data_IF_847722385430
#
_entry.id   IF_847722385430
#
_cell.length_a   1.000
_cell.length_b   1.000
_cell.length_c   1.000
_cell.angle_alpha   90.00
_cell.angle_beta   90.00
_cell.angle_gamma   90.00
#
_symmetry.space_group_name_H-M   'P 1'
#
loop_
_entity.id
_entity.type
_entity.pdbx_description
1 polymer ?
#
# COMPACT_ATOMS: atom_id res chain seq x y z
N UNK A 1 0.58 -4.09 6.11
CA UNK A 1 -0.49 -4.20 7.27
C UNK A 1 0.44 -5.28 8.20
N UNK A 2 -0.07 -6.93 7.25
CA UNK A 2 0.84 -8.17 8.15
C UNK A 2 2.41 -8.06 8.05
N UNK A 3 3.56 -7.32 7.16
CA UNK A 3 4.64 -7.45 6.77
C UNK A 3 5.07 -6.40 8.18
N UNK A 4 4.94 -5.48 8.81
CA UNK A 4 4.81 -4.27 9.78
C UNK A 4 5.86 -4.97 10.92
N UNK A 5 6.44 -4.45 11.62
CA UNK A 5 7.10 -5.21 12.86
C UNK A 5 6.60 -5.36 13.92
N UNK A 6 5.63 -5.20 14.74
CA UNK A 6 4.00 -5.19 15.22
C UNK A 6 3.54 -6.80 15.30
N UNK A 7 3.55 -7.02 13.72
CA UNK A 7 2.16 -8.37 13.38
C UNK A 7 3.59 -9.15 13.21
N UNK A 8 4.86 -8.99 12.45
CA UNK A 8 5.71 -9.89 11.89
C UNK A 8 6.54 -10.76 13.26
N UNK A 9 6.50 -10.04 14.38
CA UNK A 9 7.18 -10.43 15.59
C UNK A 9 6.16 -11.30 16.11
N UNK A 10 4.92 -11.57 15.55
CA UNK A 10 4.15 -12.58 16.98
C UNK A 10 4.45 -13.98 15.89
N UNK A 11 5.25 -15.03 16.82
CA UNK A 11 5.46 -15.86 16.19
C UNK A 11 4.71 -17.45 16.37
N UNK A 12 4.08 -17.26 17.66
CA UNK A 12 3.24 -18.24 18.22
C UNK A 12 1.62 -18.13 16.84
N UNK A 13 1.53 -17.01 17.13
CA UNK A 13 0.75 -16.71 15.76
C UNK A 13 0.95 -16.95 14.50
N UNK A 14 1.82 -16.53 13.91
CA UNK A 14 2.20 -17.20 12.38
C UNK A 14 2.41 -18.65 12.49
N UNK A 15 2.59 -19.19 13.16
CA UNK A 15 2.86 -21.20 13.48
C UNK A 15 1.65 -21.56 13.00
N UNK A 16 0.41 -20.78 13.48
CA UNK A 16 -0.48 -21.39 13.41
C UNK A 16 -1.17 -21.15 11.74
N UNK A 17 -0.55 -20.38 10.92
CA UNK A 17 -1.38 -19.85 9.48
C UNK A 17 -0.47 -20.51 8.31
N UNK A 18 -1.20 -20.96 7.48
CA UNK A 18 -0.95 -21.62 6.31
C UNK A 18 -0.52 -20.44 5.42
N UNK A 19 0.68 -19.86 5.32
CA UNK A 19 1.48 -18.99 4.26
C UNK A 19 1.72 -19.07 3.13
N UNK A 20 1.58 -19.98 2.61
CA UNK A 20 1.14 -20.73 1.16
C UNK A 20 0.38 -18.71 -0.07
N UNK A 21 -0.55 -18.90 0.37
CA UNK A 21 -1.16 -17.41 -0.03
C UNK A 21 -0.63 -16.11 0.05
N UNK A 22 -0.20 -15.97 1.54
CA UNK A 22 0.13 -15.39 2.06
C UNK A 22 1.77 -14.51 1.42
N UNK A 23 2.54 -15.07 0.98
CA UNK A 23 3.71 -15.28 0.46
C UNK A 23 3.73 -15.46 -0.83
N UNK A 24 2.45 -15.86 -2.44
CA UNK A 24 2.11 -15.22 -3.49
C UNK A 24 1.56 -14.18 -3.55
N UNK A 25 1.13 -13.65 -2.67
CA UNK A 25 0.61 -11.88 -2.48
C UNK A 25 2.21 -11.36 -2.30
N UNK A 26 2.74 -11.69 -1.49
CA UNK A 26 4.17 -11.00 -1.32
C UNK A 26 4.93 -10.92 -2.71
N UNK A 27 5.00 -12.08 -3.56
CA UNK A 27 5.68 -12.10 -4.87
C UNK A 27 4.85 -11.31 -6.04
N UNK A 28 3.65 -10.87 -5.91
CA UNK A 28 2.75 -10.09 -6.61
C UNK A 28 3.25 -8.92 -6.27
N UNK A 29 3.75 -8.51 -5.08
CA UNK A 29 3.39 -6.98 -4.71
C UNK A 29 4.92 -6.65 -4.43
N UNK A 30 6.15 -7.63 -4.97
CA UNK A 30 7.27 -6.90 -4.87
C UNK A 30 8.22 -5.79 -5.54
N UNK A 31 8.60 -5.15 -4.45
CA UNK A 31 9.19 -4.22 -5.35
C UNK A 31 10.24 -4.22 -5.85
N UNK A 32 10.88 -5.33 -5.93
CA UNK A 32 12.09 -5.60 -6.73
C UNK A 32 12.32 -5.25 -8.45
N UNK A 33 12.76 -4.68 -9.08
CA UNK A 33 13.09 -3.87 -10.62
C UNK A 33 12.14 -3.05 -10.63
N UNK A 34 11.83 -2.51 -9.48
CA UNK A 34 10.45 -1.47 -10.04
C UNK A 34 9.07 -1.83 -10.14
N UNK A 35 8.99 -2.42 -9.67
CA UNK A 35 7.23 -3.58 -9.39
C UNK A 35 7.38 -4.10 -10.32
N UNK A 36 8.27 -4.81 -11.47
CA UNK A 36 7.59 -5.97 -12.62
C UNK A 36 7.11 -6.31 -12.83
N UNK A 37 6.99 -7.44 -11.28
CA UNK A 37 6.45 -8.57 -11.69
C UNK A 37 4.37 -7.87 -11.42
N UNK A 38 4.38 -7.36 -10.22
CA UNK A 38 3.11 -6.49 -10.10
C UNK A 38 2.42 -5.57 -11.47
N UNK A 39 3.51 -5.05 -12.20
CA UNK A 39 3.12 -4.00 -13.46
C UNK A 39 2.74 -4.95 -14.15
N UNK A 40 3.13 -6.34 -14.59
CA UNK A 40 2.50 -7.38 -15.52
C UNK A 40 1.26 -8.44 -15.28
N UNK A 41 1.04 -7.85 -13.89
CA UNK A 41 -0.20 -8.56 -13.72
C UNK A 41 -1.30 -7.39 -13.84
N UNK A 42 -1.09 -6.19 -13.16
CA UNK A 42 -1.66 -5.07 -13.73
C UNK A 42 -1.98 -4.98 -14.91
N UNK A 43 -1.05 -4.75 -15.91
CA UNK A 43 -1.19 -5.07 -17.73
C UNK A 43 -2.25 -6.10 -17.84
N UNK A 44 -1.89 -7.27 -17.64
CA UNK A 44 -2.93 -8.48 -17.80
C UNK A 44 -4.12 -8.28 -17.21
N UNK A 45 -4.59 -7.50 -16.06
CA UNK A 45 -5.88 -7.14 -15.52
C UNK A 45 -6.41 -6.14 -16.63
N UNK A 46 -6.25 -5.39 -16.91
CA UNK A 46 -6.73 -4.00 -17.65
C UNK A 46 -6.89 -4.67 -18.59
N UNK A 47 -6.23 -5.43 -19.76
CA UNK A 47 -6.30 -5.99 -20.88
C UNK A 47 -7.36 -6.73 -20.90
N UNK A 48 -7.96 -7.68 -19.78
CA UNK A 48 -8.82 -8.43 -19.67
C UNK A 48 -10.05 -7.72 -19.21
N UNK A 49 -9.90 -6.57 -18.50
CA UNK A 49 -10.58 -5.92 -18.53
C UNK A 49 -11.26 -5.25 -19.40
N UNK A 50 -10.84 -5.01 -20.43
CA UNK A 50 -11.29 -4.40 -21.54
C UNK A 50 -11.69 -5.23 -22.36
N UNK A 51 -11.40 -6.53 -22.38
CA UNK A 51 -11.88 -7.66 -23.33
C UNK A 51 -13.22 -8.20 -22.80
N UNK A 52 -13.79 -7.72 -21.97
CA UNK A 52 -14.88 -8.46 -21.10
C UNK A 52 -14.68 -10.18 -21.47
N UNK A 53 -13.90 -10.60 -20.72
CA UNK A 53 -13.48 -11.67 -20.94
C UNK A 53 -13.62 -12.56 -19.27
N UNK A 54 -13.92 -11.64 -18.73
CA UNK A 54 -14.45 -11.90 -17.69
C UNK A 54 -16.50 -11.97 -16.99
N UNK A 55 -16.53 -12.79 -16.30
CA UNK A 55 -17.86 -14.11 -16.34
C UNK A 55 -18.81 -12.72 -15.04
N UNK A 56 -17.76 -11.89 -14.35
CA UNK A 56 -17.98 -11.03 -13.19
C UNK A 56 -17.54 -9.48 -13.26
N UNK A 57 -18.24 -8.49 -13.20
CA UNK A 57 -17.66 -7.10 -13.18
C UNK A 57 -16.20 -6.84 -12.50
N UNK A 58 -15.11 -7.11 -12.75
CA UNK A 58 -13.85 -6.96 -11.94
C UNK A 58 -12.94 -5.37 -12.02
N UNK A 59 -13.54 -5.00 -11.26
CA UNK A 59 -12.91 -3.43 -10.81
C UNK A 59 -11.05 -3.70 -11.14
N UNK A 60 -10.26 -2.85 -11.91
CA UNK A 60 -8.88 -3.07 -11.72
C UNK A 60 -8.67 -1.80 -10.38
N UNK A 61 -8.07 -1.82 -9.41
CA UNK A 61 -7.36 -0.60 -8.75
C UNK A 61 -6.33 -0.71 -8.84
N UNK A 62 -5.37 -0.11 -9.25
CA UNK A 62 -4.03 0.14 -9.28
C UNK A 62 -3.39 1.00 -8.04
N UNK A 63 -2.29 0.65 -7.75
CA UNK A 63 -1.57 1.24 -6.53
C UNK A 63 -0.90 2.92 -7.26
N UNK A 64 -1.81 3.56 -6.65
CA UNK A 64 -1.74 4.80 -7.18
C UNK A 64 -0.52 5.77 -6.89
N UNK A 65 0.37 5.15 -5.34
CA UNK A 65 1.60 5.27 -5.36
C UNK A 65 2.64 5.18 -6.47
N UNK A 66 1.99 3.90 -7.09
CA UNK A 66 3.21 3.30 -8.40
C UNK A 66 3.25 4.64 -9.62
N UNK A 67 1.98 4.67 -10.11
CA UNK A 67 1.55 5.75 -10.62
C UNK A 67 2.35 7.25 -11.15
N UNK A 68 2.19 7.72 -9.70
CA UNK A 68 2.53 9.05 -9.11
C UNK A 68 4.22 8.92 -8.67
N UNK A 69 4.79 7.89 -8.68
CA UNK A 69 5.92 7.81 -8.55
C UNK A 69 6.72 8.00 -10.21
N UNK A 70 5.97 7.35 -11.05
CA UNK A 70 6.31 7.15 -12.65
C UNK A 70 5.93 8.51 -13.23
N UNK A 71 5.03 9.18 -12.81
CA UNK A 71 4.84 10.75 -13.42
C UNK A 71 5.55 11.41 -12.83
N UNK A 72 6.23 11.58 -11.68
CA UNK A 72 7.17 12.02 -11.11
C UNK A 72 8.81 11.70 -11.70
N UNK A 73 9.24 10.79 -11.96
CA UNK A 73 9.92 9.90 -12.56
C UNK A 73 10.58 10.77 -14.31
N UNK A 74 9.16 11.19 -14.53
CA UNK A 74 9.31 11.48 -16.21
C UNK A 74 9.02 12.99 -15.61
N UNK A 75 8.95 13.79 -14.86
CA UNK A 75 8.81 15.26 -14.38
C UNK A 75 10.40 15.78 -14.35
N UNK A 76 10.86 14.91 -13.09
CA UNK A 76 12.57 15.05 -13.00
C UNK A 76 13.45 14.57 -13.93
N UNK A 77 12.97 13.73 -14.87
CA UNK A 77 14.05 13.15 -15.90
C UNK A 77 14.13 13.59 -17.13
N UNK A 78 13.39 14.97 -17.76
CA UNK A 78 13.05 15.44 -19.03
C UNK A 78 12.97 16.83 -18.38
N UNK A 79 13.30 17.71 -19.42
CA UNK A 79 13.04 19.37 -19.29
C UNK A 79 11.55 19.22 -19.90
N UNK A 80 11.14 20.61 -19.41
CA UNK A 80 9.56 21.05 -19.44
C UNK A 80 9.57 21.65 -21.53
N UNK A 81 10.75 22.05 -21.38
CA UNK A 81 10.87 22.62 -23.24
C UNK A 81 12.06 21.96 -23.76
N UNK A 82 12.52 22.16 -24.89
CA UNK A 82 13.37 21.70 -26.08
C UNK A 82 14.41 22.68 -26.08
N UNK A 83 15.17 22.27 -26.64
CA UNK A 83 16.52 23.23 -27.13
C UNK A 83 15.83 24.74 -27.59
N UNK A 84 14.75 24.61 -29.07
CA UNK A 84 14.50 25.07 -29.58
C UNK A 84 13.52 26.19 -28.95
N UNK A 85 13.19 25.91 -27.34
CA UNK A 85 12.51 26.99 -26.79
C UNK A 85 10.93 26.16 -27.18
N UNK A 86 10.48 25.69 -27.59
CA UNK A 86 9.14 24.83 -28.10
C UNK A 86 8.79 23.96 -26.40
N UNK A 87 7.37 24.02 -26.27
CA UNK A 87 7.05 22.99 -25.21
C UNK A 87 7.87 21.26 -25.64
N UNK A 88 7.92 20.50 -24.62
CA UNK A 88 8.42 19.40 -24.87
C UNK A 88 6.80 18.21 -24.83
N UNK A 89 6.22 18.26 -25.91
CA UNK A 89 5.47 17.30 -25.75
C UNK A 89 5.64 16.15 -26.15
N UNK A 90 6.49 15.53 -25.73
CA UNK A 90 6.96 13.93 -25.80
C UNK A 90 6.86 13.47 -24.37
N UNK A 91 7.49 14.30 -23.31
CA UNK A 91 7.58 14.55 -22.37
C UNK A 91 5.90 14.16 -21.57
N UNK A 92 5.25 15.80 -22.02
CA UNK A 92 3.98 15.48 -21.71
C UNK A 92 2.74 14.60 -21.82
N UNK A 93 3.27 13.86 -23.40
CA UNK A 93 2.23 12.79 -23.75
C UNK A 93 2.44 11.38 -23.15
N UNK A 94 4.03 11.50 -22.71
CA UNK A 94 3.91 10.31 -22.04
C UNK A 94 3.44 10.28 -20.67
N UNK A 95 3.79 11.69 -20.08
CA UNK A 95 2.55 11.53 -18.87
C UNK A 95 1.53 11.43 -18.70
N UNK A 96 1.25 11.98 -19.95
CA UNK A 96 -0.45 11.47 -20.10
C UNK A 96 -0.69 10.16 -20.04
N UNK A 97 -0.18 9.68 -21.43
CA UNK A 97 0.07 8.13 -21.43
C UNK A 97 -0.20 7.05 -20.15
N UNK A 98 0.11 7.30 -19.38
CA UNK A 98 0.74 7.05 -17.97
C UNK A 98 -0.77 6.97 -17.01
N UNK A 99 -1.28 8.30 -17.22
CA UNK A 99 -2.19 8.72 -16.57
C UNK A 99 -3.69 8.62 -16.72
N UNK A 100 -3.58 8.22 -18.48
CA UNK A 100 -4.59 7.75 -18.88
C UNK A 100 -5.46 6.00 -19.66
N UNK A 101 -3.93 5.28 -19.15
CA UNK A 101 -3.89 3.69 -19.53
C UNK A 101 -3.93 3.18 -18.33
N UNK A 102 -3.52 3.67 -17.41
CA UNK A 102 -3.54 2.78 -15.93
C UNK A 102 -4.65 3.48 -14.72
N UNK A 103 -5.30 5.07 -15.37
CA UNK A 103 -5.93 5.31 -13.83
C UNK A 103 -7.16 5.70 -14.37
N UNK A 104 -7.02 6.03 -15.65
CA UNK A 104 -8.34 6.57 -15.95
C UNK A 104 -9.39 5.82 -16.53
N UNK A 105 -9.12 4.92 -17.19
CA UNK A 105 -9.95 3.56 -17.52
C UNK A 105 -10.15 2.67 -16.31
N UNK A 106 -9.49 2.31 -14.95
CA UNK A 106 -9.86 1.81 -14.35
C UNK A 106 -10.56 2.89 -13.48
N UNK A 107 -11.22 4.07 -13.50
CA UNK A 107 -12.13 4.88 -12.51
C UNK A 107 -13.20 4.40 -13.27
N UNK A 108 -13.56 4.29 -14.67
CA UNK A 108 -14.46 4.33 -15.41
C UNK A 108 -15.44 3.22 -15.20
N UNK A 109 -14.89 2.28 -14.84
CA UNK A 109 -15.56 0.67 -13.93
C UNK A 109 -16.65 1.33 -13.52
N UNK A 110 -18.24 0.39 -14.08
CA UNK A 110 -18.91 0.53 -12.71
C UNK A 110 -19.17 -0.52 -11.90
N UNK A 111 -19.04 0.00 -10.54
CA UNK A 111 -19.20 -1.42 -9.14
C UNK A 111 -20.05 -1.86 -8.99
N UNK A 112 -20.47 -3.44 -9.63
CA UNK A 112 -21.46 -3.75 -9.36
C UNK A 112 -21.57 -4.54 -8.36
N UNK A 113 -20.48 -4.33 -6.94
CA UNK A 113 -20.77 -4.41 -5.16
C UNK A 113 -21.66 -3.70 -5.01
N UNK A 114 -22.66 -4.25 -4.16
CA UNK A 114 -23.81 -3.32 -3.29
C UNK A 114 -23.39 -2.51 -2.47
N UNK A 115 -23.60 -1.05 -2.40
CA UNK A 115 -23.34 -0.14 -0.95
C UNK A 115 -23.77 -1.31 0.29
N UNK A 116 -22.92 -1.76 1.16
CA UNK A 116 -23.00 -1.86 2.37
C UNK A 116 -22.73 -1.09 3.68
N UNK A 117 -23.37 0.16 4.28
CA UNK A 117 -23.49 1.48 4.96
C UNK A 117 -22.60 0.33 6.25
N UNK A 118 -23.03 -0.72 6.95
CA UNK A 118 -22.51 -1.25 7.94
C UNK A 118 -21.22 -1.66 8.03
N UNK A 119 -20.91 -2.22 6.88
CA UNK A 119 -19.32 -2.06 6.25
C UNK A 119 -18.51 -1.14 6.68
N UNK A 120 -18.97 0.00 5.91
CA UNK A 120 -18.19 1.03 5.53
C UNK A 120 -18.16 1.99 7.13
N UNK A 121 -19.62 2.07 7.96
CA UNK A 121 -19.10 2.70 8.93
C UNK A 121 -18.15 2.29 10.06
N UNK A 122 -17.87 0.32 9.90
CA UNK A 122 -17.20 0.34 10.69
C UNK A 122 -15.55 0.09 10.33
N UNK A 123 -15.34 0.55 9.05
CA UNK A 123 -14.15 0.25 8.54
C UNK A 123 -13.89 1.70 8.58
N UNK A 124 -14.72 2.86 8.55
CA UNK A 124 -14.66 4.64 8.84
C UNK A 124 -14.21 5.25 10.17
N UNK A 125 -15.06 3.96 11.11
CA UNK A 125 -14.74 4.68 12.54
C UNK A 125 -13.68 3.68 13.10
N UNK A 126 -13.25 2.66 12.87
CA UNK A 126 -12.65 1.81 13.02
C UNK A 126 -11.13 2.90 14.42
N UNK A 127 -10.47 2.37 15.40
CA UNK A 127 -9.89 3.35 15.68
C UNK A 127 -8.62 3.00 15.04
N UNK A 128 -8.08 4.14 14.62
CA UNK A 128 -6.14 3.82 14.03
C UNK A 128 -4.69 4.01 15.10
N UNK A 129 -4.39 2.73 15.25
CA UNK A 129 -3.23 2.87 16.60
C UNK A 129 -2.12 3.41 15.64
N UNK A 130 -1.01 4.09 16.15
CA UNK A 130 0.14 4.91 16.23
C UNK A 130 1.68 3.43 15.95
N UNK A 131 2.49 4.09 15.68
CA UNK A 131 3.56 2.58 15.24
C UNK A 131 3.70 2.12 16.72
N UNK A 132 3.69 3.24 17.97
CA UNK A 132 4.07 2.64 19.42
C UNK A 132 3.30 2.09 19.96
N UNK A 133 2.11 2.25 19.42
CA UNK A 133 0.41 1.87 20.33
C UNK A 133 0.92 0.54 19.85
N UNK A 134 0.70 0.47 18.12
CA UNK A 134 0.43 -1.24 17.76
C UNK A 134 1.95 -1.83 18.23
N UNK A 135 3.16 -1.13 18.68
CA UNK A 135 4.07 -2.47 19.17
C UNK A 135 3.73 -2.58 20.31
N UNK A 136 3.42 -1.60 21.48
CA UNK A 136 3.09 -2.18 22.63
C UNK A 136 1.64 -3.24 22.49
N UNK A 137 0.73 -2.72 22.10
CA UNK A 137 -0.36 -3.91 22.04
C UNK A 137 0.19 -5.79 21.81
N UNK A 138 1.15 -5.08 21.02
CA UNK A 138 1.70 -6.89 20.29
C UNK A 138 2.70 -7.49 21.07
N UNK A 139 3.37 -7.05 22.42
CA UNK A 139 4.18 -7.53 23.43
C UNK A 139 2.79 -7.80 24.26
N UNK A 140 1.94 -7.05 23.80
CA UNK A 140 0.74 -7.74 25.68
C UNK A 140 0.03 -9.15 24.60
N UNK A 141 0.24 -9.11 23.33
CA UNK A 141 -0.26 -10.01 22.59
C UNK A 141 0.85 -11.40 23.02
N UNK A 142 1.81 -11.10 22.89
CA UNK A 142 3.47 -11.93 23.09
C UNK A 142 3.96 -11.40 23.50
N UNK A 143 4.78 -11.72 24.57
CA UNK A 143 5.44 -11.27 25.38
C UNK A 143 7.20 -10.64 24.56
N UNK A 144 7.88 -10.12 24.92
CA UNK A 144 9.31 -9.93 24.40
C UNK A 144 9.94 -11.46 24.44
N UNK A 145 10.61 -11.62 23.22
CA UNK A 145 10.90 -12.75 23.13
C UNK A 145 12.73 -12.88 22.95
N UNK A 146 13.11 -11.72 22.75
CA UNK A 146 14.46 -11.05 22.67
C UNK A 146 15.42 -10.06 23.49
N UNK A 147 16.67 -9.98 23.96
CA UNK A 147 17.07 -8.75 24.25
C UNK A 147 16.48 -7.35 23.71
N UNK A 148 16.65 -7.56 22.92
CA UNK A 148 16.54 -6.35 21.99
C UNK A 148 14.84 -6.15 21.61
N UNK A 149 13.58 -6.84 21.83
CA UNK A 149 12.41 -6.83 22.22
C UNK A 149 12.47 -6.04 23.50
N UNK A 150 13.02 -7.07 24.80
CA UNK A 150 12.68 -6.12 25.83
C UNK A 150 13.21 -4.63 26.57
N UNK A 151 14.53 -4.15 25.59
CA UNK A 151 14.80 -2.69 25.62
C UNK A 151 14.02 -1.88 24.91
N UNK A 152 13.33 -2.52 23.65
CA UNK A 152 12.15 -1.84 23.05
C UNK A 152 11.03 -1.73 23.76
N UNK A 153 10.49 -2.86 24.35
CA UNK A 153 8.98 -2.29 24.98
C UNK A 153 9.85 -1.29 26.28
N UNK A 154 10.98 -1.48 26.97
CA UNK A 154 10.98 -0.46 27.91
C UNK A 154 10.97 0.70 27.68
N UNK A 155 12.04 1.32 26.37
CA UNK A 155 11.80 2.47 25.59
C UNK A 155 10.64 3.24 25.02
N UNK A 156 9.46 1.89 24.86
CA UNK A 156 7.95 2.07 24.65
C UNK A 156 7.43 3.09 25.43
N UNK A 157 7.52 2.19 26.95
CA UNK A 157 6.73 2.70 28.25
C UNK A 157 7.36 4.01 28.33
N UNK A 158 8.53 4.12 28.25
CA UNK A 158 9.23 5.28 28.82
C UNK A 158 8.69 6.37 27.95
N UNK A 159 8.71 6.25 26.72
CA UNK A 159 8.10 7.53 25.96
C UNK A 159 6.59 7.80 26.13
N UNK A 160 6.02 6.62 26.64
CA UNK A 160 4.55 6.88 26.98
C UNK A 160 4.11 7.62 28.16
N UNK A 161 4.62 6.90 28.86
CA UNK A 161 4.72 7.73 30.35
C UNK A 161 5.57 9.66 30.47
N UNK A 162 6.65 9.76 29.74
CA UNK A 162 6.70 11.04 29.30
C UNK A 162 5.81 12.16 28.39
N UNK A 163 4.93 11.10 27.38
CA UNK A 163 3.83 11.76 26.93
C UNK A 163 2.89 12.61 27.60
N UNK A 164 2.02 11.30 28.34
CA UNK A 164 1.06 11.40 29.54
C UNK A 164 1.40 12.83 30.61
N UNK A 165 2.42 12.27 30.83
CA UNK A 165 3.47 13.53 31.99
C UNK A 165 3.20 15.09 31.38
N UNK A 166 3.23 14.97 30.29
CA UNK A 166 3.35 16.62 29.17
C UNK A 166 2.02 16.98 29.22
N UNK A 167 1.19 16.49 28.74
CA UNK A 167 -0.59 16.34 28.50
C UNK A 167 -1.58 16.46 29.36
N UNK A 168 -0.92 17.01 30.98
CA UNK A 168 -1.67 17.25 32.11
C UNK A 168 -1.18 18.69 32.89
N UNK A 169 -1.48 19.65 31.62
CA UNK A 169 -1.80 20.81 32.03
C UNK A 169 -3.30 21.20 31.65
#
# INVERSE_FOLDING_TARGET
GLNKQPVKRLRRSWEKVQLEKFEQLEQYTNVSKNFANYRLILKSAVEDAEKNTWTVDKIVIPFTSIVVRDVYFIKTHSKDYTIEGGINLKKYYSMAKFISEDFVQCKQSKCSFERNDVIINYITTSPMFNENSLMLASFECEPPATSNEKEKLTMLQTTVNTATSKSGI
#
